data_IF_855330683346
#
_entry.id   IF_855330683346
#
_cell.length_a   1.000
_cell.length_b   1.000
_cell.length_c   1.000
_cell.angle_alpha   90.00
_cell.angle_beta   90.00
_cell.angle_gamma   90.00
#
_symmetry.space_group_name_H-M   'P 1'
#
loop_
_entity.id
_entity.type
_entity.pdbx_description
1 polymer ?
#
# COMPACT_ATOMS: atom_id res chain seq x y z
N UNK A 1 12.88 -0.46 1.83
CA UNK A 1 12.15 0.55 1.05
C UNK A 1 10.90 1.51 1.99
N UNK A 2 9.94 0.71 2.66
CA UNK A 2 8.73 1.41 3.44
C UNK A 2 9.94 2.30 4.48
N UNK A 3 10.51 1.72 5.41
CA UNK A 3 11.28 2.44 6.49
C UNK A 3 12.26 3.65 5.89
N UNK A 4 12.74 3.47 4.89
CA UNK A 4 13.61 4.42 4.22
C UNK A 4 12.23 5.66 3.89
N UNK A 5 11.54 5.62 3.51
CA UNK A 5 10.35 6.56 3.15
C UNK A 5 8.98 6.50 4.24
N UNK A 6 9.54 6.55 5.45
CA UNK A 6 9.29 6.46 7.11
C UNK A 6 7.59 5.87 7.05
N UNK A 7 7.14 5.23 6.19
CA UNK A 7 5.95 4.39 6.24
C UNK A 7 6.26 3.39 7.19
N UNK A 8 7.13 3.21 7.84
CA UNK A 8 7.57 1.87 8.69
C UNK A 8 8.28 2.06 10.12
N UNK A 9 7.83 2.55 10.62
CA UNK A 9 8.90 3.63 12.09
C UNK A 9 9.29 2.55 13.07
N UNK A 10 8.92 1.05 12.73
CA UNK A 10 9.29 0.22 13.69
C UNK A 10 10.25 -0.23 13.40
N UNK A 11 11.19 -0.99 14.76
CA UNK A 11 12.75 -1.48 14.69
C UNK A 11 12.58 -2.77 15.25
N UNK A 12 13.24 -3.68 14.79
CA UNK A 12 13.85 -4.80 15.42
C UNK A 12 13.18 -5.82 15.04
N UNK A 13 13.06 -7.35 14.71
CA UNK A 13 12.78 -8.79 15.02
C UNK A 13 13.15 -9.69 16.33
N UNK A 14 12.22 -9.86 17.43
CA UNK A 14 12.65 -10.72 18.04
C UNK A 14 12.37 -12.07 17.72
N UNK A 15 13.52 -13.08 17.05
CA UNK A 15 12.66 -14.30 16.94
C UNK A 15 13.05 -15.12 17.83
N UNK A 16 11.64 -15.37 18.89
CA UNK A 16 11.55 -16.40 19.95
C UNK A 16 11.69 -18.00 19.46
N UNK A 17 12.39 -18.49 20.74
CA UNK A 17 12.84 -19.90 20.29
C UNK A 17 11.79 -20.70 19.40
N UNK A 18 10.99 -20.32 19.13
CA UNK A 18 9.65 -21.13 18.30
C UNK A 18 9.04 -20.15 16.98
N UNK A 19 9.98 -19.50 16.17
CA UNK A 19 9.92 -19.25 14.42
C UNK A 19 8.92 -18.42 14.49
N UNK A 20 8.63 -17.79 15.39
CA UNK A 20 7.53 -16.51 15.20
C UNK A 20 8.24 -15.20 15.97
N UNK A 21 7.68 -13.76 14.78
CA UNK A 21 8.14 -13.00 15.10
C UNK A 21 7.35 -11.65 15.48
N UNK A 22 7.98 -11.43 16.91
CA UNK A 22 6.88 -9.92 17.37
C UNK A 22 8.03 -8.35 16.88
N UNK A 23 7.16 -7.80 16.40
CA UNK A 23 7.53 -6.61 15.92
C UNK A 23 7.24 -5.54 17.77
N UNK A 24 7.87 -4.45 17.32
CA UNK A 24 8.48 -3.79 19.12
C UNK A 24 7.93 -2.47 18.66
N UNK A 25 7.41 -1.59 19.34
CA UNK A 25 7.01 -0.10 19.20
C UNK A 25 8.84 0.50 19.18
N UNK A 26 9.19 1.53 18.12
CA UNK A 26 10.76 2.26 18.42
C UNK A 26 10.21 3.38 18.41
N UNK A 27 10.95 3.63 19.55
CA UNK A 27 11.12 5.24 20.05
C UNK A 27 12.15 5.76 18.83
N UNK A 28 13.28 4.88 18.19
CA UNK A 28 13.93 5.78 17.41
C UNK A 28 13.25 5.89 16.00
N UNK A 29 12.53 4.76 15.76
CA UNK A 29 11.67 5.08 14.22
C UNK A 29 10.77 6.33 14.16
N UNK A 30 10.07 6.59 15.19
CA UNK A 30 9.38 7.63 15.96
C UNK A 30 10.04 8.94 15.52
N UNK A 31 11.73 8.82 16.64
CA UNK A 31 12.38 10.36 15.63
C UNK A 31 12.74 9.98 14.61
N UNK A 32 12.93 9.21 14.07
CA UNK A 32 13.40 8.89 12.52
C UNK A 32 12.39 9.93 11.67
N UNK A 33 11.22 9.28 11.43
CA UNK A 33 10.03 10.18 10.68
C UNK A 33 9.67 11.55 11.43
N UNK A 34 10.13 11.69 12.52
CA UNK A 34 10.36 13.22 13.23
C UNK A 34 11.02 14.59 11.96
N UNK A 35 12.32 13.41 12.12
CA UNK A 35 13.29 14.19 11.57
C UNK A 35 13.26 14.28 10.51
N UNK A 36 12.99 13.57 9.51
CA UNK A 36 12.12 13.53 7.71
C UNK A 36 11.44 14.67 7.62
N UNK A 37 10.34 14.75 8.65
CA UNK A 37 9.40 16.02 8.77
C UNK A 37 10.05 17.39 8.46
N UNK A 38 10.61 17.15 9.62
CA UNK A 38 11.63 18.36 10.07
C UNK A 38 12.56 18.86 8.80
N UNK A 39 13.28 17.89 8.18
CA UNK A 39 14.19 17.67 6.99
C UNK A 39 13.24 18.53 5.93
N UNK A 40 12.06 18.24 5.67
CA UNK A 40 11.31 18.27 4.76
C UNK A 40 10.73 19.59 4.35
N UNK A 41 10.30 19.94 5.98
CA UNK A 41 9.50 20.96 5.86
C UNK A 41 10.65 22.26 6.09
N UNK A 42 12.02 21.83 6.39
CA UNK A 42 13.15 22.59 6.48
C UNK A 42 13.75 23.38 4.75
N UNK A 43 13.48 21.93 4.27
CA UNK A 43 13.95 21.96 2.82
C UNK A 43 12.86 23.13 1.94
N UNK A 44 11.58 22.84 1.98
CA UNK A 44 10.41 23.28 1.83
C UNK A 44 11.10 24.95 2.05
N UNK A 45 10.95 25.36 2.98
CA UNK A 45 11.47 26.69 3.18
C UNK A 45 12.61 27.47 2.66
N UNK A 46 13.66 26.20 2.94
CA UNK A 46 14.95 27.15 1.76
C UNK A 46 14.40 26.93 0.61
N UNK A 47 13.67 26.30 -0.20
CA UNK A 47 13.80 26.52 -1.86
C UNK A 47 12.16 26.87 -2.17
N UNK A 48 11.66 27.77 -1.27
CA UNK A 48 10.21 28.57 -1.63
C UNK A 48 10.94 29.94 -1.97
N UNK A 49 11.74 30.36 -2.06
CA UNK A 49 12.45 31.54 -2.51
C UNK A 49 13.07 30.90 -4.30
N UNK A 50 12.83 29.58 -4.72
CA UNK A 50 13.10 29.38 -6.19
C UNK A 50 12.28 28.68 -6.56
N UNK A 51 11.06 28.90 -6.03
CA UNK A 51 9.78 28.11 -6.38
C UNK A 51 8.82 29.40 -6.82
N UNK A 52 9.03 30.58 -6.14
CA UNK A 52 8.96 31.87 -6.66
C UNK A 52 8.79 31.93 -8.28
N UNK A 53 8.04 32.15 -9.14
CA UNK A 53 8.19 32.10 -10.28
C UNK A 53 9.40 33.31 -10.86
N UNK A 54 10.26 33.59 -10.92
CA UNK A 54 11.00 35.03 -11.60
C UNK A 54 9.77 35.29 -12.79
N UNK A 55 9.57 36.41 -12.93
CA UNK A 55 8.31 36.52 -13.68
C UNK A 55 8.58 36.43 -15.56
N UNK A 56 9.39 35.79 -15.74
CA UNK A 56 10.14 35.87 -17.19
C UNK A 56 9.54 35.10 -18.34
N UNK A 57 8.41 34.25 -18.00
CA UNK A 57 7.59 33.10 -18.69
C UNK A 57 6.62 33.50 -18.78
N UNK A 58 5.80 33.95 -19.58
CA UNK A 58 3.90 34.40 -20.31
C UNK A 58 3.16 33.16 -20.21
N UNK A 59 3.57 32.14 -19.44
CA UNK A 59 2.13 31.22 -18.72
C UNK A 59 1.52 31.65 -17.85
N UNK A 60 0.01 31.82 -18.57
CA UNK A 60 -0.99 32.87 -17.73
C UNK A 60 -1.06 32.67 -16.28
N UNK A 61 -0.86 33.20 -15.33
CA UNK A 61 -1.08 34.03 -14.32
C UNK A 61 -1.79 32.52 -13.40
N UNK A 62 -3.12 32.11 -13.87
CA UNK A 62 -4.12 31.12 -13.57
C UNK A 62 -3.03 29.53 -13.63
N UNK A 63 -2.30 29.72 -14.93
CA UNK A 63 -1.61 27.98 -14.70
C UNK A 63 -0.56 27.79 -13.49
N UNK A 64 0.11 29.17 -13.02
CA UNK A 64 0.95 28.89 -12.24
C UNK A 64 0.40 28.99 -10.92
N UNK A 65 -0.51 30.08 -10.71
CA UNK A 65 -1.40 29.54 -9.46
C UNK A 65 -2.14 28.16 -8.87
N UNK A 66 -2.59 27.73 -10.03
CA UNK A 66 -3.19 26.36 -10.11
C UNK A 66 -2.03 25.23 -9.77
N UNK A 67 -0.42 25.25 -10.23
CA UNK A 67 0.38 24.55 -10.16
C UNK A 67 0.62 24.82 -8.42
N UNK A 68 0.85 25.94 -8.38
CA UNK A 68 1.35 26.23 -6.97
C UNK A 68 0.46 25.37 -5.81
N UNK A 69 -0.55 25.98 -5.96
CA UNK A 69 -1.45 25.24 -5.38
C UNK A 69 -1.80 23.49 -5.22
N UNK A 70 -1.33 23.51 -6.20
CA UNK A 70 -1.17 21.26 -6.01
C UNK A 70 -0.18 20.83 -5.91
N UNK A 71 1.10 21.96 -5.69
CA UNK A 71 2.56 21.29 -4.73
C UNK A 71 1.85 21.88 -2.96
N UNK A 72 1.28 22.79 -2.62
CA UNK A 72 1.14 22.95 -1.42
C UNK A 72 0.47 21.94 -0.69
N UNK A 73 -1.04 21.37 -1.75
CA UNK A 73 -1.64 20.16 -1.10
C UNK A 73 -1.09 19.00 -0.90
N UNK A 74 0.09 18.71 -2.23
CA UNK A 74 0.90 17.67 -1.96
C UNK A 74 1.52 17.37 -0.56
N UNK A 75 2.28 18.88 0.07
CA UNK A 75 2.83 18.70 0.98
C UNK A 75 2.13 18.31 2.10
N UNK A 76 1.22 19.34 2.16
CA UNK A 76 0.10 18.93 3.09
C UNK A 76 -0.64 17.78 3.47
N UNK A 77 -0.86 16.77 1.99
CA UNK A 77 -1.49 15.70 2.31
C UNK A 77 -0.44 14.57 2.85
N UNK A 78 1.32 14.74 2.40
CA UNK A 78 2.62 14.47 2.60
C UNK A 78 2.76 13.91 4.35
N UNK A 79 2.79 15.30 4.69
CA UNK A 79 3.01 15.67 6.01
C UNK A 79 1.75 14.77 6.47
N UNK A 80 0.62 15.33 6.59
CA UNK A 80 -0.52 14.58 7.44
C UNK A 80 -0.48 12.99 7.65
N UNK A 81 0.07 12.09 6.38
CA UNK A 81 0.30 10.68 6.36
C UNK A 81 1.75 10.43 7.24
N UNK A 82 2.97 11.00 7.08
CA UNK A 82 3.64 10.72 7.96
C UNK A 82 3.48 11.14 9.77
N UNK A 83 2.77 12.48 9.78
CA UNK A 83 2.16 12.19 11.27
C UNK A 83 0.82 11.70 11.55
N UNK A 84 -0.03 10.82 10.78
CA UNK A 84 -0.29 9.85 11.21
C UNK A 84 -0.14 8.37 11.46
N UNK A 85 0.96 7.91 10.55
CA UNK A 85 1.79 6.67 10.99
C UNK A 85 2.54 6.98 12.23
N UNK A 86 2.86 7.78 12.29
CA UNK A 86 3.85 8.22 13.57
C UNK A 86 2.99 7.85 14.85
N UNK A 87 1.23 8.66 14.85
CA UNK A 87 0.52 8.57 15.78
C UNK A 87 -0.05 7.52 15.79
N UNK A 88 -0.23 6.70 15.08
CA UNK A 88 -1.23 5.30 14.71
C UNK A 88 -0.26 4.22 14.51
N UNK A 89 1.15 4.77 14.91
CA UNK A 89 2.46 3.34 14.91
C UNK A 89 2.07 2.34 15.90
N UNK A 90 1.41 2.57 16.79
CA UNK A 90 1.17 1.27 17.85
C UNK A 90 -0.12 0.40 17.08
N UNK A 91 -1.06 0.80 16.24
CA UNK A 91 -1.99 0.13 16.05
C UNK A 91 -1.63 -0.68 15.11
N UNK A 92 -0.49 0.39 13.80
CA UNK A 92 -0.20 -0.85 12.88
C UNK A 92 0.82 -1.79 13.35
N UNK A 93 1.90 -1.80 14.11
CA UNK A 93 2.38 -3.21 14.96
C UNK A 93 1.51 -3.76 15.33
N UNK A 94 0.46 -3.78 15.75
CA UNK A 94 -0.89 -4.71 16.30
C UNK A 94 -1.13 -5.65 15.32
N UNK A 95 -1.53 -4.92 14.22
CA UNK A 95 -1.75 -5.76 12.68
C UNK A 95 -0.84 -6.66 12.37
N UNK A 96 0.16 -5.91 12.68
CA UNK A 96 1.23 -7.15 11.96
C UNK A 96 1.44 -8.19 12.56
N UNK A 97 1.87 -7.73 13.90
CA UNK A 97 1.88 -8.82 14.93
C UNK A 97 0.53 -9.96 15.01
N UNK A 98 -0.31 -9.32 14.95
CA UNK A 98 -1.99 -10.25 14.70
C UNK A 98 -1.71 -11.34 13.28
N UNK A 99 -1.07 -10.30 12.46
CA UNK A 99 -1.02 -10.85 10.60
C UNK A 99 0.03 -12.55 10.91
N UNK A 100 1.27 -12.02 11.78
CA UNK A 100 2.27 -13.10 11.82
C UNK A 100 1.76 -13.94 12.84
N UNK A 101 0.90 -13.74 14.13
CA UNK A 101 0.49 -14.80 14.75
C UNK A 101 -0.72 -15.66 13.82
N UNK A 102 -1.20 -15.23 13.06
CA UNK A 102 -2.29 -15.86 12.16
C UNK A 102 -1.92 -16.67 10.96
N UNK A 103 -0.71 -16.33 10.64
CA UNK A 103 0.12 -16.92 9.29
C UNK A 103 0.88 -18.10 10.06
N UNK A 104 1.63 -17.75 11.10
CA UNK A 104 2.05 -19.07 11.72
C UNK A 104 1.28 -20.07 12.36
N UNK A 105 0.08 -19.49 13.17
CA UNK A 105 -1.34 -20.99 13.08
C UNK A 105 -1.46 -21.56 12.20
N UNK A 106 -1.75 -20.89 11.07
CA UNK A 106 -2.13 -21.13 9.24
C UNK A 106 -1.01 -22.21 9.38
N UNK A 107 0.06 -22.03 9.35
CA UNK A 107 1.66 -22.72 8.40
C UNK A 107 1.98 -24.32 9.30
N UNK A 108 1.04 -24.41 10.35
CA UNK A 108 0.89 -25.81 11.51
C UNK A 108 -0.10 -26.47 10.80
N UNK A 109 -1.05 -25.99 9.91
CA UNK A 109 -1.83 -26.75 9.56
C UNK A 109 -0.77 -27.04 8.10
N UNK A 110 -1.29 -28.68 7.56
CA UNK A 110 0.22 -29.22 6.90
C UNK A 110 -0.41 -29.20 4.85
N UNK A 111 -1.65 -28.53 5.18
CA UNK A 111 -2.22 -28.21 4.26
C UNK A 111 -2.11 -26.72 3.76
N UNK A 112 -1.19 -26.37 4.29
CA UNK A 112 -0.59 -24.58 3.99
C UNK A 112 0.44 -24.87 3.20
N UNK A 113 0.14 -24.68 1.87
CA UNK A 113 1.44 -24.17 0.86
C UNK A 113 1.05 -22.35 0.77
N UNK A 114 1.82 -21.92 0.70
CA UNK A 114 2.31 -20.64 0.57
C UNK A 114 2.33 -20.88 -1.31
N UNK A 115 1.75 -20.74 -1.98
CA UNK A 115 1.98 -20.57 -3.50
C UNK A 115 2.50 -19.12 -3.47
N UNK A 116 3.99 -19.62 -3.97
CA UNK A 116 4.74 -18.57 -3.97
C UNK A 116 4.38 -17.62 -5.08
N UNK A 117 4.00 -16.43 -4.32
CA UNK A 117 3.18 -15.50 -5.36
C UNK A 117 4.04 -14.35 -6.11
N UNK A 118 4.90 -14.61 -6.59
CA UNK A 118 6.04 -14.33 -8.14
C UNK A 118 5.34 -12.32 -7.99
N UNK A 119 3.78 -12.68 -7.93
CA UNK A 119 3.11 -11.32 -8.53
C UNK A 119 2.78 -10.51 -7.25
N UNK A 120 3.51 -10.48 -6.11
CA UNK A 120 3.90 -9.75 -4.96
C UNK A 120 5.00 -8.37 -5.45
N UNK A 121 6.46 -9.47 -5.41
CA UNK A 121 7.51 -9.33 -6.31
C UNK A 121 7.26 -8.45 -7.66
N UNK A 122 6.77 -8.79 -8.20
CA UNK A 122 6.27 -7.82 -9.76
C UNK A 122 5.64 -6.65 -9.37
N UNK A 123 4.41 -6.95 -8.24
CA UNK A 123 4.07 -5.44 -8.10
C UNK A 123 4.77 -4.57 -7.33
N UNK A 124 5.91 -4.99 -6.68
CA UNK A 124 6.64 -4.12 -5.93
C UNK A 124 7.85 -3.72 -6.95
N UNK A 125 8.11 -4.81 -7.94
CA UNK A 125 9.47 -4.27 -8.64
C UNK A 125 8.74 -3.43 -9.90
N UNK A 126 7.33 -3.39 -10.46
CA UNK A 126 6.67 -2.59 -11.48
C UNK A 126 6.70 -1.33 -10.81
N UNK A 127 6.26 -1.15 -9.76
CA UNK A 127 6.33 -0.17 -8.74
C UNK A 127 7.39 1.05 -8.36
N UNK A 128 8.74 -0.05 -8.05
CA UNK A 128 10.14 0.38 -8.20
C UNK A 128 10.95 1.11 -9.36
N UNK A 129 10.33 0.51 -10.85
CA UNK A 129 10.69 0.70 -11.58
C UNK A 129 10.17 2.25 -12.37
N UNK A 130 8.89 1.88 -12.03
CA UNK A 130 8.03 3.04 -12.61
C UNK A 130 8.33 4.37 -11.83
N UNK A 131 8.30 4.48 -10.16
CA UNK A 131 9.12 5.38 -9.95
C UNK A 131 10.58 5.70 -10.07
N UNK A 132 11.48 4.69 -10.10
CA UNK A 132 13.10 5.24 -10.66
C UNK A 132 12.80 5.82 -12.37
N UNK A 133 11.87 5.88 -12.97
CA UNK A 133 11.80 6.64 -14.43
C UNK A 133 11.33 7.61 -14.08
N UNK A 134 10.31 7.72 -13.54
CA UNK A 134 9.75 9.23 -12.48
C UNK A 134 10.80 9.86 -12.00
N UNK A 135 11.87 9.78 -11.34
CA UNK A 135 13.09 10.09 -11.04
C UNK A 135 13.87 10.84 -11.55
N UNK A 136 14.15 9.65 -12.81
CA UNK A 136 15.05 9.90 -13.69
C UNK A 136 14.41 11.23 -14.72
N UNK A 137 13.35 10.68 -15.11
CA UNK A 137 12.79 11.98 -16.28
C UNK A 137 12.65 13.66 -15.02
N UNK A 138 12.28 13.42 -14.15
CA UNK A 138 12.30 14.64 -13.24
C UNK A 138 13.93 15.63 -13.34
N UNK A 139 14.67 14.91 -13.36
CA UNK A 139 16.04 15.63 -13.10
C UNK A 139 16.26 15.85 -14.24
N UNK A 140 15.96 15.46 -15.31
CA UNK A 140 16.45 15.70 -16.51
C UNK A 140 15.76 16.76 -17.17
N UNK A 141 14.10 17.22 -16.58
CA UNK A 141 13.20 18.27 -17.02
C UNK A 141 13.78 19.22 -15.89
N UNK A 142 13.93 19.23 -15.09
CA UNK A 142 13.30 20.18 -13.92
C UNK A 142 14.86 20.27 -13.03
N UNK A 143 15.13 21.66 -12.57
CA UNK A 143 16.44 21.87 -11.77
C UNK A 143 16.00 20.82 -10.16
N UNK A 144 17.56 20.53 -10.25
CA UNK A 144 17.51 19.54 -9.30
C UNK A 144 17.17 20.35 -8.02
N UNK A 145 17.10 20.83 -7.56
CA UNK A 145 16.60 21.49 -6.60
C UNK A 145 15.34 21.94 -6.30
N UNK A 146 14.22 21.49 -7.36
CA UNK A 146 12.50 21.76 -7.33
C UNK A 146 12.38 20.31 -7.28
N UNK A 147 13.42 19.23 -7.81
CA UNK A 147 12.88 18.05 -7.90
C UNK A 147 11.80 17.33 -6.42
N UNK A 148 12.64 17.12 -5.31
CA UNK A 148 12.22 16.76 -4.09
C UNK A 148 10.54 17.14 -3.86
N UNK A 149 10.63 18.59 -4.03
CA UNK A 149 9.29 19.43 -3.60
C UNK A 149 8.22 18.32 -4.13
N UNK A 150 8.32 18.15 -5.82
CA UNK A 150 7.53 17.26 -6.59
C UNK A 150 7.34 15.86 -6.04
N UNK A 151 8.72 14.97 -6.24
CA UNK A 151 8.70 13.81 -5.98
C UNK A 151 8.26 13.28 -4.72
N UNK A 152 9.02 13.72 -3.54
CA UNK A 152 8.43 13.01 -2.53
C UNK A 152 6.75 13.40 -2.12
N UNK A 153 6.19 13.82 -2.54
CA UNK A 153 4.43 13.98 -2.26
C UNK A 153 4.29 12.44 -3.17
N UNK A 154 4.60 12.36 -4.40
CA UNK A 154 3.96 11.23 -4.86
C UNK A 154 4.33 9.94 -4.90
N UNK A 155 6.30 9.72 -4.33
CA UNK A 155 6.41 8.39 -3.95
C UNK A 155 5.81 8.29 -2.71
N UNK A 156 5.46 9.13 -1.74
CA UNK A 156 4.73 8.60 -0.38
C UNK A 156 3.43 8.17 -0.89
N UNK A 157 2.70 8.78 -1.17
CA UNK A 157 1.57 8.43 -2.14
C UNK A 157 1.28 7.28 -2.69
N UNK A 158 2.15 6.64 -3.62
CA UNK A 158 2.40 5.47 -4.39
C UNK A 158 2.71 4.49 -3.62
N UNK A 159 3.53 4.54 -2.45
CA UNK A 159 4.06 3.95 -1.81
C UNK A 159 2.77 3.55 -0.39
N UNK A 160 1.93 4.68 -0.08
CA UNK A 160 0.99 4.21 0.79
C UNK A 160 -0.18 3.29 -0.02
N UNK A 161 -0.18 3.39 -0.93
CA UNK A 161 -0.94 2.49 -1.75
C UNK A 161 -0.86 1.11 -2.10
N UNK A 162 0.92 0.79 -2.22
CA UNK A 162 1.35 -0.31 -2.66
C UNK A 162 1.78 -1.22 -1.02
N UNK A 163 1.42 -0.26 0.37
CA UNK A 163 1.65 -1.33 1.47
C UNK A 163 0.10 -1.72 1.51
N UNK A 164 -0.73 -0.53 1.54
CA UNK A 164 -1.86 -1.15 1.82
C UNK A 164 -2.45 -2.29 0.89
N UNK A 165 -2.03 -2.26 -0.93
CA UNK A 165 -1.99 -3.57 -1.59
C UNK A 165 -2.00 -4.74 -1.12
N UNK A 166 -0.06 -4.73 -0.52
CA UNK A 166 -0.07 -5.63 -0.08
C UNK A 166 -0.40 -6.29 0.96
N UNK A 167 -0.98 -5.35 1.58
CA UNK A 167 -1.25 -6.20 3.06
C UNK A 167 -2.78 -6.62 2.73
N UNK A 168 -3.63 -6.36 2.14
CA UNK A 168 -4.55 -7.02 1.58
C UNK A 168 -4.35 -8.26 0.82
N UNK A 169 -3.68 -8.43 -0.08
CA UNK A 169 -2.92 -9.53 -0.77
C UNK A 169 -2.57 -10.50 0.31
N UNK A 170 -2.21 -10.08 1.79
CA UNK A 170 -1.44 -11.13 2.31
C UNK A 170 -2.70 -11.58 3.59
N UNK A 171 -4.32 -10.72 3.59
CA UNK A 171 -5.18 -11.21 4.84
C UNK A 171 -5.90 -11.72 3.39
N UNK A 172 -6.29 -11.37 1.91
CA UNK A 172 -6.80 -12.36 1.26
C UNK A 172 -6.06 -13.91 1.13
N UNK A 173 -4.81 -14.06 1.21
CA UNK A 173 -4.25 -15.55 1.04
C UNK A 173 -4.81 -16.15 2.14
N UNK A 174 -5.15 -15.63 3.45
CA UNK A 174 -5.40 -16.64 4.30
C UNK A 174 -6.71 -16.93 4.72
N UNK A 175 -7.74 -16.01 4.19
CA UNK A 175 -8.97 -16.43 3.93
C UNK A 175 -9.23 -17.27 2.69
N UNK A 176 -8.31 -17.47 1.54
CA UNK A 176 -7.72 -18.58 0.31
C UNK A 176 -7.29 -19.94 1.32
N UNK A 177 -6.80 -19.52 2.33
CA UNK A 177 -6.34 -21.18 2.94
C UNK A 177 -7.27 -21.32 3.71
N UNK A 178 -7.83 -20.77 4.40
CA UNK A 178 -8.93 -20.94 5.52
C UNK A 178 -10.42 -21.60 4.43
N UNK A 179 -10.52 -21.24 3.29
CA UNK A 179 -11.48 -21.59 2.32
C UNK A 179 -10.90 -22.92 2.13
N UNK A 180 -9.78 -23.15 1.31
CA UNK A 180 -9.21 -24.30 0.94
C UNK A 180 -8.98 -25.84 1.84
N UNK A 181 -9.04 -25.40 3.41
CA UNK A 181 -9.40 -25.79 4.52
C UNK A 181 -10.82 -26.61 4.55
N UNK A 182 -11.38 -25.65 4.37
CA UNK A 182 -12.81 -25.89 4.99
C UNK A 182 -13.26 -27.11 3.79
N UNK A 183 -13.29 -26.40 2.46
CA UNK A 183 -13.04 -27.74 1.18
C UNK A 183 -12.78 -29.04 1.41
N UNK A 184 -11.54 -29.05 1.84
CA UNK A 184 -11.04 -30.64 2.30
C UNK A 184 -11.69 -30.88 3.43
N UNK A 185 -12.02 -30.50 3.91
CA UNK A 185 -12.64 -31.00 5.38
C UNK A 185 -13.93 -31.35 5.27
N UNK A 186 -14.31 -30.77 4.09
CA UNK A 186 -15.95 -31.80 3.45
C UNK A 186 -15.75 -32.40 2.86
N UNK A 187 -14.69 -32.55 2.00
CA UNK A 187 -14.62 -33.73 0.99
C UNK A 187 -14.17 -34.96 1.74
N UNK A 188 -13.47 -34.98 2.86
CA UNK A 188 -13.24 -35.77 3.67
C UNK A 188 -14.08 -37.22 4.10
N UNK A 189 -15.16 -36.66 3.73
CA UNK A 189 -16.54 -37.12 3.88
C UNK A 189 -17.27 -37.77 2.41
N UNK A 190 -16.60 -38.21 1.71
CA UNK A 190 -16.40 -38.53 0.14
C UNK A 190 -15.02 -40.01 0.26
N UNK A 191 -14.18 -39.65 0.75
CA UNK A 191 -13.24 -40.82 0.98
C UNK A 191 -13.30 -41.58 1.61
N UNK A 192 -13.71 -41.42 2.92
CA UNK A 192 -13.78 -42.31 4.19
C UNK A 192 -15.02 -43.25 4.06
N UNK A 193 -16.02 -43.23 3.21
CA UNK A 193 -17.47 -43.87 3.17
C UNK A 193 -16.53 -45.03 1.94
N UNK A 194 -15.32 -45.41 1.43
CA UNK A 194 -15.10 -46.16 0.48
C UNK A 194 -13.67 -47.27 1.97
N UNK A 195 -13.95 -47.00 2.74
CA UNK A 195 -12.95 -47.47 4.23
C UNK A 195 -13.03 -47.93 4.94
N UNK A 196 -14.86 -47.84 5.41
CA UNK A 196 -15.17 -48.47 6.90
C UNK A 196 -16.50 -49.32 6.80
N UNK A 197 -16.04 -50.61 6.57
CA UNK A 197 -16.85 -51.48 6.96
C UNK A 197 -16.35 -52.33 8.49
N UNK A 198 -15.26 -51.74 8.59
CA UNK A 198 -14.80 -52.24 9.79
C UNK A 198 -13.57 -51.25 10.22
N UNK A 199 -14.21 -50.45 11.41
CA UNK A 199 -13.53 -50.14 12.58
C UNK A 199 -14.54 -49.52 13.33
N UNK A 200 -14.54 -49.24 14.46
CA UNK A 200 -15.02 -48.49 15.94
C UNK A 200 -15.41 -46.87 15.31
N UNK A 201 -16.81 -46.84 15.50
CA UNK A 201 -17.41 -45.61 15.28
C UNK A 201 -17.14 -44.11 16.04
N UNK A 202 -16.51 -44.44 16.82
CA UNK A 202 -16.05 -42.82 17.94
C UNK A 202 -14.77 -42.75 18.24
N UNK A 203 -13.63 -41.82 17.41
CA UNK A 203 -13.67 -40.34 17.53
C UNK A 203 -13.80 -39.29 16.57
N UNK A 204 -14.00 -39.63 15.20
CA UNK A 204 -14.50 -39.01 14.05
C UNK A 204 -15.01 -37.33 14.45
N UNK A 205 -16.18 -37.14 15.16
CA UNK A 205 -16.68 -36.67 14.97
C UNK A 205 -16.46 -35.78 15.82
N UNK A 206 -15.94 -36.07 16.89
CA UNK A 206 -14.72 -35.10 18.45
C UNK A 206 -14.00 -33.92 17.53
N UNK A 207 -13.48 -35.09 16.28
CA UNK A 207 -11.99 -34.31 15.98
C UNK A 207 -12.48 -33.40 14.81
N UNK A 208 -13.55 -33.93 14.31
CA UNK A 208 -14.22 -32.60 12.47
C UNK A 208 -14.57 -31.64 13.56
N UNK A 209 -15.33 -32.11 14.70
CA UNK A 209 -15.90 -30.50 15.48
C UNK A 209 -15.08 -29.77 15.95
N UNK A 210 -13.85 -30.51 16.57
CA UNK A 210 -13.25 -29.37 16.91
C UNK A 210 -12.10 -28.24 15.76
N UNK A 211 -11.73 -29.03 14.47
CA UNK A 211 -11.14 -28.48 13.63
C UNK A 211 -12.32 -27.20 12.89
N UNK A 212 -13.20 -27.59 13.09
CA UNK A 212 -14.42 -26.81 12.71
C UNK A 212 -14.26 -25.62 13.76
N UNK A 213 -14.56 -25.58 15.37
CA UNK A 213 -14.54 -24.44 16.12
C UNK A 213 -13.48 -23.81 15.86
N UNK A 214 -11.97 -24.50 15.65
CA UNK A 214 -10.83 -24.09 15.51
C UNK A 214 -10.34 -22.84 14.13
N UNK A 215 -11.08 -23.31 13.28
CA UNK A 215 -11.56 -22.65 11.59
C UNK A 215 -12.60 -21.43 11.89
N UNK A 216 -13.69 -21.90 12.63
CA UNK A 216 -14.32 -20.51 12.84
C UNK A 216 -13.62 -19.59 13.70
N UNK A 217 -12.96 -19.72 14.59
CA UNK A 217 -11.75 -19.35 15.63
C UNK A 217 -10.97 -18.61 14.85
N UNK A 218 -10.53 -18.94 13.55
CA UNK A 218 -9.13 -18.18 13.22
C UNK A 218 -10.05 -17.08 12.24
N UNK A 219 -11.30 -17.98 11.54
CA UNK A 219 -12.16 -16.93 10.50
C UNK A 219 -12.33 -15.36 11.43
N UNK A 220 -12.86 -15.69 12.51
CA UNK A 220 -13.61 -14.53 13.25
C UNK A 220 -11.99 -13.77 14.04
N UNK A 221 -10.99 -14.13 13.89
CA UNK A 221 -9.59 -13.07 14.04
C UNK A 221 -9.28 -12.63 12.72
N UNK A 222 -9.18 -12.80 11.68
CA UNK A 222 -9.28 -12.17 10.46
C UNK A 222 -10.06 -11.48 9.85
N UNK A 223 -11.32 -11.62 10.24
CA UNK A 223 -12.60 -10.46 10.31
C UNK A 223 -11.36 -9.40 11.26
N UNK A 224 -11.55 -9.52 12.58
CA UNK A 224 -10.80 -8.69 13.11
C UNK A 224 -9.56 -7.88 12.61
N UNK A 225 -8.80 -8.33 12.03
CA UNK A 225 -8.02 -8.24 11.83
C UNK A 225 -8.10 -7.11 10.30
N UNK A 226 -9.04 -7.53 9.78
CA UNK A 226 -9.31 -6.48 8.28
C UNK A 226 -10.46 -5.50 8.35
N UNK A 227 -10.70 -5.64 9.77
CA UNK A 227 -11.18 -4.19 10.39
C UNK A 227 -10.28 -3.41 11.21
N UNK A 228 -9.14 -3.98 11.61
CA UNK A 228 -8.14 -3.17 12.31
C UNK A 228 -7.01 -2.33 11.08
N UNK A 229 -7.26 -3.16 9.79
CA UNK A 229 -6.55 -2.63 9.01
C UNK A 229 -7.39 -1.75 8.28
N UNK A 230 -9.08 -1.87 7.76
CA UNK A 230 -9.70 -0.91 7.28
C UNK A 230 -9.57 0.50 8.25
N UNK A 231 -9.64 0.29 9.78
CA UNK A 231 -9.65 1.53 10.43
C UNK A 231 -7.99 2.29 10.30
N UNK A 232 -6.74 1.42 10.03
CA UNK A 232 -5.86 2.25 10.30
C UNK A 232 -5.49 2.66 8.43
N UNK A 233 -5.98 1.90 8.05
CA UNK A 233 -5.82 2.33 6.04
C UNK A 233 -6.18 3.04 5.86
N UNK A 234 -8.02 3.62 5.75
CA UNK A 234 -9.12 4.09 5.91
C UNK A 234 -8.57 5.59 5.41
N UNK A 235 -8.04 6.46 6.22
CA UNK A 235 -7.68 7.90 6.10
C UNK A 235 -6.42 8.39 5.42
N UNK A 236 -5.11 7.77 5.78
CA UNK A 236 -4.13 7.60 4.69
C UNK A 236 -4.78 7.55 3.30
N UNK A 237 -5.42 6.37 2.95
CA UNK A 237 -5.79 6.15 1.47
C UNK A 237 -6.61 7.55 0.80
N UNK A 238 -8.25 7.96 1.58
CA UNK A 238 -8.98 8.75 1.65
C UNK A 238 -7.81 10.26 1.27
N UNK A 239 -6.76 10.64 1.95
CA UNK A 239 -6.08 11.00 1.74
C UNK A 239 -5.17 11.45 0.29
N UNK A 240 -4.80 10.27 0.12
CA UNK A 240 -4.00 9.88 -1.08
C UNK A 240 -5.15 10.01 -2.06
N UNK A 241 -6.43 9.32 -2.39
CA UNK A 241 -7.21 9.50 -3.07
C UNK A 241 -7.54 10.56 -3.86
N UNK A 242 -7.82 11.32 -2.66
CA UNK A 242 -8.52 12.84 -2.91
C UNK A 242 -7.19 13.81 -3.74
N UNK A 243 -5.39 13.65 -3.03
CA UNK A 243 -4.75 14.14 -3.86
C UNK A 243 -4.01 13.58 -5.00
N UNK A 244 -4.16 12.42 -5.63
CA UNK A 244 -4.19 12.02 -6.80
C UNK A 244 -5.16 12.19 -7.92
N UNK A 245 -6.32 12.86 -7.36
CA UNK A 245 -7.60 13.29 -8.08
C UNK A 245 -7.25 14.44 -8.75
N UNK A 246 -7.06 15.50 -7.48
CA UNK A 246 -7.02 16.49 -7.92
C UNK A 246 -5.80 17.13 -8.48
N UNK A 247 -4.81 16.22 -8.39
CA UNK A 247 -3.54 15.83 -9.34
C UNK A 247 -3.67 15.86 -10.76
N UNK A 248 -4.21 14.49 -10.72
CA UNK A 248 -5.01 14.07 -12.23
C UNK A 248 -5.54 14.97 -12.86
N UNK A 249 -6.35 15.93 -12.46
CA UNK A 249 -7.31 16.85 -13.37
C UNK A 249 -6.61 18.02 -13.57
N UNK A 250 -5.72 18.44 -12.54
CA UNK A 250 -4.62 19.42 -12.74
C UNK A 250 -3.21 19.37 -13.99
N UNK A 251 -3.06 17.89 -14.03
CA UNK A 251 -2.07 17.39 -15.14
C UNK A 251 -3.21 17.37 -16.29
N UNK A 252 -3.59 17.05 -16.58
CA UNK A 252 -5.01 16.29 -17.67
C UNK A 252 -4.76 18.24 -18.01
N UNK A 253 -5.08 18.90 -17.47
CA UNK A 253 -5.31 20.26 -17.79
C UNK A 253 -3.97 20.92 -18.70
N UNK A 254 -2.92 20.68 -17.72
CA UNK A 254 -1.32 21.10 -18.68
C UNK A 254 -1.03 20.13 -19.60
N UNK A 255 -1.21 18.80 -19.90
CA UNK A 255 -0.92 18.46 -20.83
C UNK A 255 -1.85 18.85 -21.97
N UNK A 256 -3.52 19.18 -21.87
CA UNK A 256 -4.33 19.61 -23.33
C UNK A 256 -3.55 21.17 -23.32
N UNK A 257 -3.53 21.86 -22.14
CA UNK A 257 -2.45 23.14 -22.76
C UNK A 257 -1.16 23.21 -23.39
N UNK A 258 -0.35 21.94 -22.97
CA UNK A 258 0.78 22.06 -24.01
C UNK A 258 0.45 21.77 -25.35
N UNK A 259 -0.57 20.52 -26.02
CA UNK A 259 -0.95 19.89 -27.09
C UNK A 259 -1.49 21.48 -27.75
N UNK A 260 -2.22 22.26 -27.25
CA UNK A 260 -2.64 23.57 -27.57
C UNK A 260 -1.46 24.46 -28.03
N UNK A 261 -0.62 24.90 -27.24
CA UNK A 261 0.37 25.61 -27.00
C UNK A 261 1.35 25.42 -28.42
N UNK A 262 1.43 24.33 -28.87
CA UNK A 262 2.69 23.58 -29.95
C UNK A 262 1.85 24.11 -31.56
N UNK A 263 1.73 25.46 -31.94
CA UNK A 263 1.98 25.50 -32.87
C UNK A 263 2.63 25.31 -34.31
N UNK A 264 3.82 24.32 -33.75
CA UNK A 264 4.70 24.17 -34.19
C UNK A 264 4.94 22.57 -34.49
N UNK A 265 4.05 21.28 -33.76
CA UNK A 265 4.02 20.32 -33.74
C UNK A 265 5.40 19.27 -33.17
N UNK A 266 6.14 19.74 -32.50
CA UNK A 266 7.44 19.40 -31.72
C UNK A 266 6.03 19.28 -30.15
N UNK A 267 6.65 18.04 -29.96
CA UNK A 267 5.84 17.20 -28.34
C UNK A 267 7.07 18.02 -27.57
N UNK A 268 6.62 19.00 -26.70
CA UNK A 268 7.69 19.76 -25.19
C UNK A 268 7.66 18.17 -24.33
N UNK A 269 8.88 18.41 -23.94
CA UNK A 269 9.30 17.62 -22.56
C UNK A 269 8.21 17.95 -21.09
N UNK A 270 7.37 18.76 -21.61
CA UNK A 270 6.53 18.87 -20.31
C UNK A 270 5.38 17.61 -20.36
N UNK A 271 5.04 17.86 -21.90
CA UNK A 271 3.86 16.75 -21.97
C UNK A 271 4.46 15.33 -21.27
N UNK A 272 5.38 14.97 -21.85
CA UNK A 272 5.73 13.39 -21.39
C UNK A 272 5.81 13.67 -19.91
N UNK A 273 6.65 14.29 -19.54
CA UNK A 273 6.50 14.65 -17.59
C UNK A 273 5.09 14.26 -16.75
N UNK A 274 3.97 15.37 -17.79
CA UNK A 274 3.17 15.45 -17.06
C UNK A 274 1.88 13.85 -17.34
N UNK A 275 2.21 13.30 -18.73
CA UNK A 275 1.86 11.71 -19.05
C UNK A 275 2.46 10.53 -17.86
N UNK A 276 3.55 11.17 -17.84
CA UNK A 276 4.36 10.15 -16.76
C UNK A 276 3.62 10.38 -15.59
N UNK A 277 3.25 10.94 -15.01
CA UNK A 277 2.26 11.70 -13.49
C UNK A 277 0.82 10.93 -13.69
N UNK A 278 0.48 11.08 -14.81
CA UNK A 278 -0.73 10.55 -14.96
C UNK A 278 -0.62 8.84 -14.98
N UNK A 279 0.86 8.13 -15.13
CA UNK A 279 0.85 6.65 -15.98
C UNK A 279 0.84 6.60 -14.22
N UNK A 280 1.57 6.47 -13.41
CA UNK A 280 2.36 6.33 -11.62
C UNK A 280 0.81 6.51 -10.77
N UNK A 281 0.10 7.34 -11.50
CA UNK A 281 -1.56 7.85 -10.36
C UNK A 281 -2.48 6.80 -10.86
N UNK A 282 -2.71 6.26 -12.37
CA UNK A 282 -3.42 5.40 -12.43
C UNK A 282 -3.20 3.86 -12.06
N UNK A 283 -1.83 3.76 -12.51
CA UNK A 283 -0.96 2.34 -11.58
C UNK A 283 -1.70 2.11 -10.81
N UNK A 284 -1.27 2.78 -9.66
CA UNK A 284 -1.50 2.72 -8.28
C UNK A 284 -2.84 2.16 -7.96
N UNK A 285 -3.66 3.44 -8.81
CA UNK A 285 -5.18 3.17 -8.81
C UNK A 285 -5.73 1.55 -9.46
N UNK A 286 -4.78 0.72 -10.20
CA UNK A 286 -5.56 -0.51 -10.84
C UNK A 286 -5.49 -1.58 -9.78
N UNK A 287 -3.57 -1.09 -9.10
CA UNK A 287 -3.17 -1.99 -8.18
C UNK A 287 -4.60 -1.89 -7.34
N UNK A 288 -4.94 -0.87 -6.50
CA UNK A 288 -5.57 -0.99 -5.37
C UNK A 288 -6.82 -1.63 -5.93
N UNK A 289 -7.48 -0.98 -7.04
CA UNK A 289 -9.03 -1.53 -7.09
C UNK A 289 -8.90 -3.23 -7.37
N UNK A 290 -7.74 -3.87 -8.16
CA UNK A 290 -7.91 -5.02 -7.97
C UNK A 290 -7.83 -6.12 -6.93
N UNK A 291 -7.09 -5.47 -5.98
CA UNK A 291 -6.78 -6.11 -4.57
C UNK A 291 -7.97 -5.47 -3.84
N UNK A 292 -8.66 -4.49 -3.87
CA UNK A 292 -10.18 -4.46 -3.25
C UNK A 292 -11.14 -5.32 -3.07
N UNK A 293 -10.99 -5.32 -5.15
CA UNK A 293 -11.94 -6.28 -5.60
C UNK A 293 -12.12 -7.62 -5.44
N UNK A 294 -10.75 -8.39 -5.16
CA UNK A 294 -10.34 -9.67 -4.50
C UNK A 294 -10.74 -9.78 -3.28
N UNK A 295 -10.57 -8.81 -2.43
CA UNK A 295 -10.58 -8.54 -1.23
C UNK A 295 -12.24 -9.11 -0.75
N UNK A 296 -13.18 -8.31 -1.09
CA UNK A 296 -14.63 -8.05 -1.16
C UNK A 296 -14.82 -9.45 -2.05
N UNK A 297 -14.37 -9.56 -3.33
CA UNK A 297 -15.51 -11.19 -3.55
C UNK A 297 -14.65 -12.32 -2.62
N UNK A 298 -13.52 -12.18 -1.68
CA UNK A 298 -13.11 -13.58 -0.83
C UNK A 298 -14.33 -13.37 0.53
N UNK A 299 -14.41 -11.82 0.78
CA UNK A 299 -15.13 -11.85 2.35
C UNK A 299 -16.65 -12.27 2.11
N UNK A 300 -17.14 -11.32 0.98
CA UNK A 300 -18.71 -11.13 0.87
C UNK A 300 -19.33 -12.41 0.36
N UNK A 301 -18.36 -13.26 -0.45
CA UNK A 301 -19.09 -14.24 -2.10
C UNK A 301 -18.88 -15.46 -1.49
N UNK A 302 -18.75 -15.86 -0.22
CA UNK A 302 -18.45 -17.21 0.01
C UNK A 302 -18.17 -18.05 1.32
N UNK A 303 -19.02 -17.32 2.00
CA UNK A 303 -19.94 -17.74 3.19
C UNK A 303 -21.18 -18.28 2.57
#
# INVERSE_FOLDING_TARGET
>A
IFKIVGLSPWTNFQRTQKKSYIIQHSLFGTLYNLALIIAYCSYLGWSYEDLMPRKDQADSAFATTVGDNVHILGIVATTSIWLFFMVRQKLMIRIINKLEISSSMLQRCELYNFRDNHAIYWILLSNFLVTTYLVVLEILVYKPILVPIRLIPALIHSWVLMQYSLLLDIVIKQFESIQSTILKLGDVDSDIKLHTLFVTNVPLRKQITHEITKIRDVHRKMFNITEMISNFYGSPILVTIMYFGVSSVCYLYFIILSLFANNKGEITVNYYSFSSWILIMVYGFVVLTSKVGRAIAQVMYRV
#
